data_IF_327395644735
#
_entry.id   IF_327395644735
#
_cell.length_a   1.000
_cell.length_b   1.000
_cell.length_c   1.000
_cell.angle_alpha   90.00
_cell.angle_beta   90.00
_cell.angle_gamma   90.00
#
_symmetry.space_group_name_H-M   'P 1'
#
loop_
_entity.id
_entity.type
_entity.pdbx_description
1 polymer ?
#
# COMPACT_ATOMS: atom_id res chain seq x y z
N UNK A 1 -2.32 -13.15 9.28
CA UNK A 1 -1.78 -12.78 8.00
C UNK A 1 -0.25 -13.25 7.57
N UNK A 2 -0.43 -14.03 6.28
CA UNK A 2 1.11 -14.43 6.51
C UNK A 2 1.74 -13.43 6.31
N UNK A 3 3.31 -13.41 6.63
CA UNK A 3 4.55 -11.92 6.13
C UNK A 3 5.14 -12.42 4.84
N UNK A 4 5.18 -11.38 3.91
CA UNK A 4 5.37 -11.54 2.64
C UNK A 4 6.86 -10.79 2.74
N UNK A 5 7.73 -11.19 2.35
CA UNK A 5 9.10 -10.68 2.06
C UNK A 5 9.75 -10.20 0.72
N UNK A 6 10.30 -9.52 -0.14
CA UNK A 6 10.68 -9.48 -1.19
C UNK A 6 12.40 -8.83 -0.71
N UNK A 7 13.43 -9.24 -1.11
CA UNK A 7 14.81 -8.55 -0.89
C UNK A 7 15.20 -8.02 0.76
N UNK A 8 14.11 -9.11 1.77
CA UNK A 8 14.34 -8.18 3.73
C UNK A 8 13.42 -7.56 3.63
N UNK A 9 12.81 -6.71 2.85
CA UNK A 9 11.90 -5.59 2.76
C UNK A 9 10.01 -6.58 3.34
N UNK A 10 9.40 -5.94 4.05
CA UNK A 10 8.18 -6.30 4.39
C UNK A 10 7.33 -5.81 3.10
N UNK A 11 6.01 -6.97 2.21
CA UNK A 11 5.47 -6.76 1.71
C UNK A 11 3.89 -6.63 1.99
N UNK A 12 3.35 -5.33 1.65
CA UNK A 12 1.40 -5.95 1.66
C UNK A 12 0.63 -5.16 0.70
N UNK A 13 0.21 -6.98 0.44
CA UNK A 13 -0.98 -6.25 -0.49
C UNK A 13 -1.62 -5.56 -0.63
N UNK A 14 -2.51 -4.37 -1.24
CA UNK A 14 -3.63 -3.27 -0.36
C UNK A 14 -3.98 -2.74 -1.64
N UNK A 15 -5.58 -1.85 -1.24
CA UNK A 15 -6.19 -1.38 -2.60
C UNK A 15 -5.95 0.26 -2.05
N UNK A 16 -5.56 0.78 -3.35
CA UNK A 16 -5.38 2.17 -2.79
C UNK A 16 -6.74 2.90 -3.09
N UNK A 17 -7.34 3.42 -1.34
CA UNK A 17 -8.81 4.00 -1.69
C UNK A 17 -9.01 5.60 -2.00
N UNK A 18 -9.65 6.22 -2.39
CA UNK A 18 -9.66 7.75 -2.58
C UNK A 18 -10.14 7.88 -1.40
N UNK A 19 -9.48 9.10 -1.45
CA UNK A 19 -9.16 10.49 0.18
C UNK A 19 -9.09 11.80 -0.26
N UNK A 20 -10.50 12.24 -0.26
CA UNK A 20 -10.05 13.65 -0.63
C UNK A 20 -9.80 13.59 -2.36
N UNK A 21 -8.52 14.53 -2.26
CA UNK A 21 -8.02 15.20 -3.81
C UNK A 21 -6.37 13.87 -3.98
N UNK A 22 -6.47 12.40 -2.69
CA UNK A 22 -5.73 11.74 -2.70
C UNK A 22 -5.99 10.32 -2.42
N UNK A 23 -5.20 9.13 -3.12
CA UNK A 23 -5.81 7.86 -2.77
C UNK A 23 -4.65 7.47 -1.60
N UNK A 24 -5.04 7.01 -0.72
CA UNK A 24 -3.93 6.10 0.14
C UNK A 24 -3.91 4.39 -0.11
N UNK A 25 -3.49 4.11 0.63
CA UNK A 25 -3.02 2.33 1.11
C UNK A 25 -2.97 2.60 2.71
N UNK A 26 -3.81 1.54 3.24
CA UNK A 26 -3.83 1.70 4.29
C UNK A 26 -2.74 0.55 5.00
N UNK A 27 -1.70 1.02 5.94
CA UNK A 27 -0.40 0.08 6.78
C UNK A 27 -0.82 -0.41 7.85
N UNK A 28 0.03 -1.20 8.46
CA UNK A 28 -0.11 -1.42 10.22
C UNK A 28 0.04 -0.38 10.68
N UNK A 29 -0.54 -0.75 11.77
CA UNK A 29 0.22 0.78 13.12
C UNK A 29 1.40 0.59 13.17
N UNK A 30 1.92 -0.48 13.30
CA UNK A 30 3.39 -0.58 13.96
C UNK A 30 4.62 0.30 12.73
N UNK A 31 4.10 0.68 11.28
CA UNK A 31 4.91 1.01 10.50
C UNK A 31 4.66 2.42 10.70
N UNK A 32 4.04 3.47 11.84
CA UNK A 32 4.04 4.50 11.85
C UNK A 32 6.11 5.25 12.19
N UNK A 33 5.88 5.94 11.03
CA UNK A 33 7.29 6.82 11.38
C UNK A 33 8.71 5.95 10.56
N UNK A 34 8.32 4.72 9.61
CA UNK A 34 8.66 4.37 9.07
C UNK A 34 8.80 5.09 7.62
N UNK A 35 10.02 4.93 6.81
CA UNK A 35 9.95 4.74 5.41
C UNK A 35 9.44 3.95 4.34
N UNK A 36 8.69 4.60 3.77
CA UNK A 36 7.75 3.31 3.03
C UNK A 36 7.98 3.44 1.22
N UNK A 37 8.05 2.89 0.69
CA UNK A 37 8.09 2.47 -1.00
C UNK A 37 6.37 2.34 -1.41
N UNK A 38 6.03 3.05 -1.81
CA UNK A 38 4.62 2.26 -3.10
C UNK A 38 4.57 1.65 -4.13
N UNK A 39 4.58 0.43 -4.45
CA UNK A 39 4.41 0.09 -5.74
C UNK A 39 3.37 -0.38 -6.55
N UNK A 40 2.82 0.00 -7.36
CA UNK A 40 1.34 -0.36 -8.12
C UNK A 40 1.91 -1.43 -9.06
N UNK A 41 0.99 -2.28 -8.80
CA UNK A 41 0.88 -3.73 -9.04
C UNK A 41 -0.43 -3.95 -10.21
N UNK A 42 -1.06 -3.00 -10.59
CA UNK A 42 -2.61 -3.02 -11.46
C UNK A 42 -2.93 -1.83 -11.68
N UNK A 43 -3.68 -1.66 -12.65
CA UNK A 43 -4.50 -0.51 -13.26
C UNK A 43 -5.48 -0.40 -12.46
N UNK A 44 -5.70 0.97 -11.99
CA UNK A 44 -6.92 1.47 -11.49
C UNK A 44 -8.49 1.63 -12.19
N UNK A 45 -9.47 1.09 -11.66
CA UNK A 45 -10.51 0.96 -12.49
C UNK A 45 -10.94 2.36 -13.00
N UNK A 46 -11.34 2.50 -14.57
CA UNK A 46 -11.28 3.43 -14.96
C UNK A 46 -12.53 4.43 -14.60
N UNK A 47 -13.56 3.83 -13.78
CA UNK A 47 -14.51 4.70 -13.64
C UNK A 47 -14.79 5.74 -12.82
N UNK A 48 -14.45 6.92 -12.72
CA UNK A 48 -14.43 8.58 -12.27
C UNK A 48 -15.77 9.04 -12.78
#
# INVERSE_FOLDING_TARGET
MDRFEIEGQEVLDGTAKPSGNSAHVIVPKRWRGADVKVVRVSEPDSNE
#
